data_IF_612044320158
#
_entry.id   IF_612044320158
#
_cell.length_a   1.000
_cell.length_b   1.000
_cell.length_c   1.000
_cell.angle_alpha   90.00
_cell.angle_beta   90.00
_cell.angle_gamma   90.00
#
_symmetry.space_group_name_H-M   'P 1'
#
loop_
_entity.id
_entity.type
_entity.pdbx_description
1 polymer ?
#
# COMPACT_ATOMS: atom_id res chain seq x y z
N UNK A 1 47.42 22.12 8.08
CA UNK A 1 46.05 21.71 8.68
C UNK A 1 45.34 23.03 8.80
N UNK A 2 45.89 24.29 8.52
CA UNK A 2 44.88 25.20 9.08
C UNK A 2 43.75 25.49 8.03
N UNK A 3 44.20 25.74 6.75
CA UNK A 3 43.80 26.06 6.11
C UNK A 3 42.42 25.33 5.13
N UNK A 4 42.16 23.98 5.47
CA UNK A 4 40.94 22.98 5.22
C UNK A 4 39.79 23.37 6.09
N UNK A 5 39.95 23.88 7.67
CA UNK A 5 38.55 24.31 8.25
C UNK A 5 38.42 25.65 8.03
N UNK A 6 39.17 26.52 7.42
CA UNK A 6 38.27 27.58 6.81
C UNK A 6 37.44 27.41 5.70
N UNK A 7 37.99 26.54 4.76
CA UNK A 7 37.62 26.81 3.64
C UNK A 7 36.18 25.90 3.51
N UNK A 8 36.32 24.54 4.56
CA UNK A 8 34.88 24.29 5.01
C UNK A 8 33.70 24.90 6.20
N UNK A 9 34.23 26.08 6.18
CA UNK A 9 33.25 27.18 7.46
C UNK A 9 32.44 27.84 6.35
N UNK A 10 33.63 28.37 5.52
CA UNK A 10 32.75 29.13 4.07
C UNK A 10 31.91 28.76 3.17
N UNK A 11 32.16 27.26 2.99
CA UNK A 11 30.83 26.59 2.15
C UNK A 11 29.61 26.54 3.43
N UNK A 12 29.82 25.88 4.61
CA UNK A 12 28.54 25.82 5.36
C UNK A 12 27.82 27.35 5.57
N UNK A 13 28.46 28.30 5.91
CA UNK A 13 27.89 29.41 5.92
C UNK A 13 27.39 29.92 4.27
N UNK A 14 27.52 29.52 3.55
CA UNK A 14 26.70 29.86 1.81
C UNK A 14 25.71 29.01 1.86
N UNK A 15 25.42 27.41 2.57
CA UNK A 15 24.40 26.71 2.30
C UNK A 15 23.82 26.83 3.65
N UNK A 16 23.84 27.72 4.78
CA UNK A 16 22.58 28.53 5.71
C UNK A 16 22.31 29.32 5.17
N UNK A 17 22.42 30.28 4.30
CA UNK A 17 22.30 31.61 3.71
C UNK A 17 20.98 31.04 2.63
N UNK A 18 21.15 29.93 1.82
CA UNK A 18 20.41 29.40 1.06
C UNK A 18 18.82 29.08 1.52
N UNK A 19 18.94 28.37 2.74
CA UNK A 19 18.07 28.08 3.54
C UNK A 19 16.30 29.24 4.10
N UNK A 20 16.65 30.33 4.28
CA UNK A 20 16.21 31.43 4.83
C UNK A 20 15.39 32.10 3.35
N UNK A 21 15.54 31.64 2.50
CA UNK A 21 14.81 32.07 1.06
C UNK A 21 13.17 32.20 0.38
N UNK A 22 12.14 31.82 1.48
CA UNK A 22 11.14 31.49 1.09
C UNK A 22 10.27 31.60 2.41
N UNK A 23 9.95 32.78 3.37
CA UNK A 23 8.64 33.27 3.97
C UNK A 23 8.17 34.49 3.35
N UNK A 24 7.19 34.47 2.81
CA UNK A 24 6.77 36.28 2.24
C UNK A 24 4.90 35.79 1.88
N UNK A 25 4.92 36.02 3.46
CA UNK A 25 3.37 36.24 3.98
C UNK A 25 2.74 37.46 2.85
N UNK A 26 1.27 36.88 2.08
CA UNK A 26 0.92 38.95 1.43
C UNK A 26 -0.45 38.87 2.74
N UNK A 27 -1.09 39.72 3.59
CA UNK A 27 -1.96 40.58 3.76
C UNK A 27 -1.37 41.97 3.63
N UNK A 28 -2.07 42.78 3.15
CA UNK A 28 -3.17 43.55 3.21
C UNK A 28 -2.94 45.18 3.03
N UNK A 29 -3.38 45.62 2.50
CA UNK A 29 -4.54 46.69 3.47
C UNK A 29 -5.79 46.91 2.25
N UNK A 30 -7.25 46.52 2.75
CA UNK A 30 -8.23 46.96 3.35
C UNK A 30 -8.59 48.43 3.35
N UNK A 31 -9.64 48.92 2.64
CA UNK A 31 -10.64 50.24 2.79
C UNK A 31 -12.04 50.21 2.25
N UNK A 32 -13.15 49.54 2.53
CA UNK A 32 -14.24 49.86 2.41
C UNK A 32 -15.59 49.74 1.54
N UNK A 33 -16.66 48.88 1.58
CA UNK A 33 -18.18 48.52 0.87
C UNK A 33 -18.47 49.45 1.81
N UNK A 34 -19.52 50.41 1.13
CA UNK A 34 -20.84 49.52 1.63
C UNK A 34 -22.03 48.96 0.14
N UNK A 35 -22.76 48.34 0.19
CA UNK A 35 -24.13 47.98 0.01
C UNK A 35 -24.87 48.54 -1.47
N UNK A 36 -25.37 47.60 -2.08
CA UNK A 36 -27.25 47.52 -2.51
C UNK A 36 -27.28 48.81 -3.68
N UNK A 37 -27.95 48.37 -4.86
CA UNK A 37 -29.02 48.00 -5.50
C UNK A 37 -29.09 47.72 -6.95
N UNK A 38 -30.00 46.29 -7.43
CA UNK A 38 -30.66 46.26 -8.35
C UNK A 38 -31.67 47.39 -8.78
N UNK A 39 -31.98 47.88 -10.08
CA UNK A 39 -32.74 46.94 -10.88
C UNK A 39 -32.76 47.15 -12.28
N UNK A 40 -32.03 46.83 -13.85
CA UNK A 40 -33.40 46.43 -14.80
C UNK A 40 -33.75 47.63 -15.62
N UNK A 41 -33.47 47.04 -17.31
CA UNK A 41 -33.92 46.87 -17.84
C UNK A 41 -33.06 46.48 -19.63
N UNK A 42 -33.58 45.50 -20.25
CA UNK A 42 -34.37 45.40 -21.52
C UNK A 42 -34.26 46.05 -22.29
N UNK A 43 -34.15 45.89 -24.11
CA UNK A 43 -34.36 44.39 -24.82
C UNK A 43 -34.34 45.48 -26.36
N UNK A 44 -33.81 44.19 -26.53
CA UNK A 44 -34.13 44.23 -28.47
C UNK A 44 -34.19 42.46 -28.94
N UNK A 45 -34.75 41.96 -29.56
CA UNK A 45 -34.82 40.45 -30.12
C UNK A 45 -34.84 40.42 -31.71
N UNK A 46 -35.30 40.01 -32.63
CA UNK A 46 -34.96 38.60 -32.80
C UNK A 46 -34.74 38.35 -34.66
N UNK A 47 -33.90 37.23 -34.50
CA UNK A 47 -34.30 36.18 -35.76
C UNK A 47 -33.74 34.75 -35.58
N UNK A 48 -34.99 34.05 -35.96
CA UNK A 48 -34.98 32.37 -35.94
C UNK A 48 -34.08 32.03 -36.95
N UNK A 49 -34.50 30.14 -36.81
CA UNK A 49 -34.40 29.21 -37.81
C UNK A 49 -33.05 28.61 -37.73
N UNK A 50 -32.31 27.03 -37.51
CA UNK A 50 -33.16 25.99 -37.06
C UNK A 50 -33.13 25.50 -36.04
N UNK A 51 -33.21 24.90 -34.96
CA UNK A 51 -33.75 24.21 -34.32
C UNK A 51 -32.89 22.53 -34.79
N UNK A 52 -32.15 21.68 -34.58
CA UNK A 52 -32.54 20.21 -34.52
C UNK A 52 -31.40 19.87 -33.15
N UNK A 53 -32.93 19.18 -32.35
CA UNK A 53 -32.55 18.92 -30.90
C UNK A 53 -31.89 17.51 -31.06
N UNK A 54 -31.79 16.79 -30.01
CA UNK A 54 -31.77 15.59 -29.36
C UNK A 54 -31.00 14.76 -29.37
N UNK A 55 -30.05 14.43 -28.43
CA UNK A 55 -30.24 13.30 -27.51
C UNK A 55 -29.60 13.65 -26.21
N UNK A 56 -30.65 14.20 -25.22
CA UNK A 56 -30.95 13.72 -23.56
C UNK A 56 -31.54 12.54 -23.37
N UNK A 57 -30.80 11.37 -23.44
CA UNK A 57 -30.88 10.53 -22.65
C UNK A 57 -31.37 9.89 -21.32
N UNK A 58 -32.66 10.20 -21.39
CA UNK A 58 -33.31 10.10 -20.18
C UNK A 58 -33.02 8.20 -19.82
N UNK A 59 -32.07 8.05 -18.70
CA UNK A 59 -32.37 6.44 -18.75
C UNK A 59 -33.48 5.94 -18.07
N UNK A 60 -34.36 5.65 -18.78
CA UNK A 60 -35.54 5.00 -17.95
C UNK A 60 -35.12 4.16 -16.58
N UNK A 61 -36.35 3.82 -16.01
CA UNK A 61 -35.88 2.75 -14.60
C UNK A 61 -35.38 1.54 -14.60
N UNK A 62 -36.39 1.12 -15.81
CA UNK A 62 -36.21 -0.31 -16.13
C UNK A 62 -34.81 -0.50 -16.64
N UNK A 63 -33.95 0.49 -17.18
CA UNK A 63 -32.62 0.08 -17.56
C UNK A 63 -31.36 0.39 -16.14
N UNK A 64 -31.65 1.03 -15.77
CA UNK A 64 -30.99 1.48 -14.29
C UNK A 64 -31.36 0.33 -13.33
N UNK A 65 -32.37 -0.56 -13.21
CA UNK A 65 -32.41 -1.65 -12.59
C UNK A 65 -31.35 -2.91 -13.02
N UNK A 66 -31.53 -2.91 -14.12
CA UNK A 66 -30.61 -4.00 -14.96
C UNK A 66 -29.07 -3.81 -15.17
N UNK A 67 -28.88 -2.89 -14.90
CA UNK A 67 -27.48 -2.36 -14.80
C UNK A 67 -26.90 -2.76 -13.91
N UNK A 68 -28.02 -2.14 -12.57
CA UNK A 68 -27.50 -2.76 -11.14
C UNK A 68 -27.08 -4.53 -10.91
N UNK A 69 -28.49 -5.16 -11.34
CA UNK A 69 -27.99 -6.45 -11.65
C UNK A 69 -26.73 -6.98 -12.19
N UNK A 70 -26.50 -6.73 -13.57
CA UNK A 70 -25.06 -6.68 -13.85
C UNK A 70 -23.89 -6.30 -12.90
N UNK A 71 -23.99 -5.36 -12.37
CA UNK A 71 -22.82 -4.59 -11.50
C UNK A 71 -22.87 -5.79 -9.94
N UNK A 72 -23.89 -6.39 -9.63
CA UNK A 72 -23.62 -7.03 -8.57
C UNK A 72 -23.42 -8.28 -8.98
N UNK A 73 -23.53 -8.74 -10.31
CA UNK A 73 -22.83 -10.16 -10.43
C UNK A 73 -21.44 -10.05 -10.53
N UNK A 74 -20.61 -8.79 -10.80
CA UNK A 74 -19.13 -8.78 -11.00
C UNK A 74 -19.09 -8.96 -9.75
N UNK A 75 -19.79 -8.68 -8.24
CA UNK A 75 -18.52 -8.83 -7.16
C UNK A 75 -18.83 -10.36 -6.82
N UNK A 76 -17.42 -10.69 -6.43
CA UNK A 76 -17.00 -12.04 -6.27
C UNK A 76 -17.54 -12.55 -4.67
N UNK A 77 -17.69 -13.59 -4.92
CA UNK A 77 -17.78 -14.45 -3.36
C UNK A 77 -16.77 -14.05 -2.46
N UNK A 78 -17.34 -13.83 -1.35
CA UNK A 78 -16.19 -13.25 0.00
C UNK A 78 -16.25 -12.11 0.40
N UNK A 79 -16.59 -10.55 -1.23
CA UNK A 79 -16.75 -9.77 -0.75
C UNK A 79 -17.88 -9.18 -0.58
N UNK A 80 -18.07 -9.03 0.85
CA UNK A 80 -19.60 -8.68 1.04
C UNK A 80 -20.04 -7.47 1.90
N UNK A 81 -19.22 -6.35 2.18
CA UNK A 81 -19.12 -5.21 2.98
C UNK A 81 -18.23 -4.52 2.76
N UNK A 82 -17.97 -3.49 2.81
CA UNK A 82 -16.72 -2.37 2.85
C UNK A 82 -16.53 -2.40 4.24
N UNK A 83 -15.02 -2.86 4.02
CA UNK A 83 -13.58 -2.96 5.08
C UNK A 83 -13.69 -1.87 5.57
N UNK A 84 -14.18 -1.59 7.46
CA UNK A 84 -14.33 -0.16 7.81
C UNK A 84 -12.90 -0.35 9.17
N UNK A 85 -12.35 -1.54 8.85
CA UNK A 85 -10.93 -1.63 9.99
C UNK A 85 -9.81 -2.43 9.39
N UNK A 86 -8.60 -2.25 10.00
CA UNK A 86 -7.54 -2.54 9.58
C UNK A 86 -7.76 -4.24 9.06
N UNK A 87 -8.24 -4.94 10.01
CA UNK A 87 -8.71 -6.46 9.95
C UNK A 87 -9.22 -6.70 8.93
N UNK A 88 -10.28 -6.14 8.87
CA UNK A 88 -11.25 -6.46 7.86
C UNK A 88 -10.44 -6.40 5.89
N UNK A 89 -9.75 -5.34 5.84
CA UNK A 89 -8.52 -5.11 4.93
C UNK A 89 -7.77 -6.33 4.84
N UNK A 90 -7.22 -6.64 5.77
CA UNK A 90 -6.64 -7.51 6.13
C UNK A 90 -6.86 -9.36 5.92
N UNK A 91 -8.19 -9.44 6.24
CA UNK A 91 -8.88 -10.94 5.81
C UNK A 91 -9.70 -10.76 4.54
N UNK A 92 -9.21 -9.78 4.03
CA UNK A 92 -10.40 -9.63 2.55
C UNK A 92 -9.67 -10.48 1.41
N UNK A 93 -10.24 -11.16 0.91
CA UNK A 93 -9.82 -12.38 0.12
C UNK A 93 -8.52 -11.12 -1.62
N UNK A 94 -7.68 -11.66 -1.74
CA UNK A 94 -7.38 -11.13 -3.06
C UNK A 94 -7.91 -10.98 -3.75
N UNK A 95 -7.99 -9.70 -4.48
CA UNK A 95 -8.68 -9.72 -5.95
C UNK A 95 -7.78 -10.30 -7.09
N UNK A 96 -8.67 -10.10 -8.26
CA UNK A 96 -8.09 -11.22 -9.26
C UNK A 96 -7.01 -10.64 -10.01
N UNK A 97 -6.60 -9.24 -9.79
CA UNK A 97 -5.71 -8.66 -10.20
C UNK A 97 -4.35 -8.17 -9.43
N UNK A 98 -5.07 -9.00 -7.95
CA UNK A 98 -3.65 -8.93 -6.96
C UNK A 98 -2.14 -9.34 -7.07
N UNK A 99 -1.21 -8.93 -7.01
CA UNK A 99 -0.13 -9.73 -6.73
C UNK A 99 1.16 -9.31 -8.18
N UNK A 100 0.33 -8.65 -9.11
CA UNK A 100 0.60 -8.36 -10.62
C UNK A 100 0.95 -7.27 -10.87
N UNK A 101 1.83 -6.78 -11.58
CA UNK A 101 1.98 -4.90 -11.70
C UNK A 101 0.77 -4.41 -12.95
N UNK A 102 0.32 -3.48 -12.74
CA UNK A 102 -0.42 -2.93 -13.98
C UNK A 102 -0.29 -3.42 -15.27
N UNK A 103 0.89 -3.25 -15.69
CA UNK A 103 1.36 -2.67 -16.51
C UNK A 103 1.60 -3.93 -17.43
N UNK A 104 1.74 -5.46 -16.37
CA UNK A 104 1.90 -6.31 -17.59
C UNK A 104 0.60 -7.38 -17.67
N UNK A 105 -0.68 -6.26 -17.16
CA UNK A 105 -2.50 -6.80 -17.36
C UNK A 105 -3.05 -5.84 -17.72
N UNK A 106 -2.61 -4.34 -18.26
CA UNK A 106 -3.28 -3.47 -19.00
C UNK A 106 -4.75 -4.07 -19.56
N UNK A 107 -4.05 -4.55 -20.35
CA UNK A 107 -4.87 -5.13 -21.52
C UNK A 107 -6.39 -5.74 -20.84
N UNK A 108 -6.14 -6.67 -20.26
CA UNK A 108 -6.88 -7.63 -19.47
C UNK A 108 -7.96 -6.91 -18.38
N UNK A 109 -6.93 -5.79 -18.01
CA UNK A 109 -7.80 -4.77 -16.50
C UNK A 109 -9.19 -4.02 -17.66
N UNK A 110 -8.72 -3.02 -18.28
CA UNK A 110 -9.44 -2.56 -19.89
C UNK A 110 -10.26 -3.36 -19.64
N UNK A 111 -10.31 -4.66 -20.57
CA UNK A 111 -11.42 -5.46 -21.02
C UNK A 111 -12.34 -5.63 -20.01
N UNK A 112 -12.06 -6.04 -18.74
CA UNK A 112 -13.02 -6.18 -17.54
C UNK A 112 -13.74 -4.78 -17.22
N UNK A 113 -12.67 -4.06 -17.39
CA UNK A 113 -13.38 -2.33 -16.82
C UNK A 113 -13.93 -2.17 -17.70
N UNK A 114 -14.43 -2.69 -18.90
CA UNK A 114 -15.38 -2.60 -20.09
C UNK A 114 -16.64 -2.89 -20.00
N UNK A 115 -16.42 -3.86 -18.87
CA UNK A 115 -17.96 -5.11 -18.16
C UNK A 115 -18.33 -4.14 -17.44
N UNK A 116 -18.07 -3.28 -16.70
CA UNK A 116 -18.97 -2.28 -15.69
C UNK A 116 -20.17 -1.24 -16.32
N UNK A 117 -20.97 -1.47 -15.75
CA UNK A 117 -22.31 -0.63 -16.29
C UNK A 117 -21.49 0.64 -16.04
N UNK A 118 -22.46 2.02 -16.98
CA UNK A 118 -22.30 3.19 -17.01
C UNK A 118 -23.59 3.56 -16.09
N UNK A 119 -24.05 4.13 -15.06
CA UNK A 119 -25.08 4.19 -14.31
C UNK A 119 -24.69 5.65 -13.88
N UNK A 120 -26.20 6.59 -14.56
CA UNK A 120 -26.04 7.63 -14.35
C UNK A 120 -26.68 8.08 -12.86
N UNK A 121 -25.93 9.00 -12.45
CA UNK A 121 -26.37 9.71 -11.10
C UNK A 121 -26.75 8.35 -9.97
N UNK A 122 -25.14 7.53 -10.08
CA UNK A 122 -26.03 6.46 -9.15
C UNK A 122 -25.90 6.64 -7.74
N UNK A 123 -26.86 6.57 -6.89
CA UNK A 123 -27.09 6.80 -5.65
C UNK A 123 -26.11 5.86 -4.19
N UNK A 124 -25.92 6.15 -3.22
CA UNK A 124 -25.49 5.81 -2.22
C UNK A 124 -25.19 3.96 -2.28
N UNK A 125 -25.89 3.58 -2.35
CA UNK A 125 -26.07 1.66 -2.57
C UNK A 125 -25.02 1.56 -3.50
N UNK A 126 -25.72 1.95 -4.67
CA UNK A 126 -25.20 2.01 -6.04
C UNK A 126 -23.84 1.89 -5.87
N UNK A 127 -23.40 3.58 -5.47
CA UNK A 127 -21.78 3.44 -5.36
C UNK A 127 -20.73 1.91 -4.93
N UNK A 128 -21.73 2.09 -2.98
CA UNK A 128 -21.03 0.63 -2.65
C UNK A 128 -21.26 -0.87 -3.21
N UNK A 129 -21.90 -0.63 -4.32
CA UNK A 129 -22.15 -2.14 -4.99
C UNK A 129 -20.55 -1.80 -6.27
N UNK A 130 -20.37 -0.70 -6.44
CA UNK A 130 -18.84 -0.31 -7.20
C UNK A 130 -17.78 -0.57 -6.59
N UNK A 131 -17.94 -0.18 -5.43
CA UNK A 131 -16.56 -0.13 -4.57
C UNK A 131 -16.37 -1.86 -4.54
N UNK A 132 -17.07 -2.58 -4.04
CA UNK A 132 -17.09 -3.98 -3.81
C UNK A 132 -16.73 -4.94 -4.90
N UNK A 133 -17.38 -4.40 -5.78
CA UNK A 133 -16.83 -5.03 -7.20
C UNK A 133 -15.18 -4.38 -7.40
N UNK A 134 -15.06 -3.53 -7.61
CA UNK A 134 -13.69 -2.82 -7.50
C UNK A 134 -12.43 -4.01 -6.06
N UNK A 135 -13.00 -3.95 -5.45
CA UNK A 135 -12.18 -4.61 -4.48
C UNK A 135 -11.93 -6.17 -4.86
N UNK A 136 -12.95 -6.42 -5.61
CA UNK A 136 -12.71 -8.00 -5.86
C UNK A 136 -11.95 -8.11 -7.25
N UNK A 137 -11.51 -6.86 -8.07
CA UNK A 137 -10.40 -7.25 -8.89
C UNK A 137 -9.32 -6.59 -8.38
N UNK A 138 -9.18 -5.74 -7.18
CA UNK A 138 -7.90 -5.19 -7.04
C UNK A 138 -7.20 -5.13 -5.27
N UNK A 139 -8.61 -5.98 -4.78
CA UNK A 139 -8.12 -5.80 -3.24
C UNK A 139 -6.01 -6.90 -3.26
N UNK A 140 -5.30 -6.46 -2.72
CA UNK A 140 -3.72 -6.80 -2.91
C UNK A 140 -4.07 -7.89 -1.72
N UNK A 141 -2.85 -8.83 -1.67
CA UNK A 141 -3.00 -9.98 -1.24
C UNK A 141 -1.76 -9.28 0.33
N UNK A 142 -2.31 -8.74 1.25
CA UNK A 142 -1.54 -8.41 1.98
C UNK A 142 -1.13 -9.16 3.40
N UNK A 143 0.13 -9.62 3.62
CA UNK A 143 1.02 -10.50 4.40
C UNK A 143 0.31 -10.44 5.67
N UNK A 144 -0.08 -11.45 6.89
CA UNK A 144 -0.34 -11.88 7.89
C UNK A 144 0.52 -10.36 8.66
N UNK A 145 0.21 -9.46 9.40
CA UNK A 145 0.96 -8.66 9.90
C UNK A 145 1.99 -8.88 11.19
N UNK A 146 1.41 -10.36 12.00
CA UNK A 146 2.00 -11.42 12.97
C UNK A 146 3.43 -11.53 12.33
N UNK A 147 3.05 -12.11 11.15
CA UNK A 147 4.57 -12.84 10.29
C UNK A 147 5.58 -12.20 9.83
N UNK A 148 4.96 -10.44 9.47
CA UNK A 148 5.69 -9.02 9.15
C UNK A 148 6.61 -9.12 10.48
N UNK A 149 5.94 -9.14 11.49
CA UNK A 149 6.18 -8.60 13.20
C UNK A 149 7.34 -9.83 13.42
N UNK A 150 7.24 -10.94 13.10
CA UNK A 150 7.98 -12.15 13.31
C UNK A 150 9.50 -12.13 12.81
N UNK A 151 9.29 -12.17 11.53
CA UNK A 151 10.26 -11.65 10.06
C UNK A 151 10.92 -10.47 10.35
N UNK A 152 10.89 -9.10 11.26
CA UNK A 152 11.33 -7.98 11.58
C UNK A 152 12.31 -8.50 12.70
N UNK A 153 11.50 -9.55 13.88
CA UNK A 153 12.56 -9.81 14.88
C UNK A 153 13.38 -10.62 14.81
N UNK A 154 13.33 -11.65 13.87
CA UNK A 154 13.83 -13.03 13.44
C UNK A 154 15.68 -11.94 12.92
N UNK A 155 15.20 -10.84 11.48
CA UNK A 155 16.16 -10.43 11.39
C UNK A 155 16.51 -9.44 12.10
N UNK A 156 16.34 -8.65 13.41
CA UNK A 156 16.59 -8.12 13.81
C UNK A 156 17.23 -8.48 15.46
N UNK A 157 17.49 -10.20 15.30
CA UNK A 157 17.62 -11.09 16.37
C UNK A 157 19.88 -10.56 16.62
N UNK A 158 20.23 -10.04 18.09
CA UNK A 158 20.76 -9.91 17.77
C UNK A 158 21.60 -8.39 18.18
N UNK A 159 20.45 -7.60 17.75
CA UNK A 159 20.43 -6.02 17.32
C UNK A 159 20.29 -5.55 19.06
N UNK A 160 21.32 -4.56 19.43
CA UNK A 160 21.59 -3.92 20.83
C UNK A 160 20.36 -2.86 21.01
N UNK A 161 19.83 -2.47 20.12
CA UNK A 161 18.11 -1.64 20.41
C UNK A 161 17.00 -2.47 20.45
N UNK A 162 17.09 -4.14 20.50
CA UNK A 162 15.88 -4.72 20.27
C UNK A 162 15.54 -4.77 22.37
N UNK A 163 14.72 -4.61 22.41
CA UNK A 163 14.51 -4.48 24.05
C UNK A 163 13.85 -6.22 24.59
N UNK A 164 13.47 -6.89 23.82
CA UNK A 164 12.95 -8.58 24.65
C UNK A 164 14.58 -9.41 24.74
N UNK A 165 14.89 -9.57 25.76
CA UNK A 165 15.27 -10.33 26.22
C UNK A 165 16.15 -12.00 25.47
N UNK A 166 14.62 -12.35 24.90
CA UNK A 166 14.88 -13.59 24.13
C UNK A 166 15.68 -13.54 22.54
N UNK A 167 15.65 -12.63 22.11
CA UNK A 167 15.75 -12.25 21.08
C UNK A 167 17.42 -11.51 21.28
N UNK A 168 17.79 -11.05 22.48
CA UNK A 168 19.65 -10.38 22.53
C UNK A 168 20.21 -11.48 22.20
N UNK A 169 21.98 -11.15 22.14
CA UNK A 169 22.92 -11.96 22.25
C UNK A 169 23.23 -12.23 23.38
N UNK A 170 22.48 -12.89 24.06
CA UNK A 170 23.06 -13.58 25.81
C UNK A 170 24.74 -13.38 25.60
N UNK A 171 25.13 -12.74 26.47
CA UNK A 171 26.80 -12.60 26.58
C UNK A 171 27.75 -14.66 26.68
N UNK A 172 26.37 -15.34 27.11
CA UNK A 172 26.73 -16.49 27.39
C UNK A 172 25.75 -17.37 27.28
N UNK A 173 26.28 -18.51 26.56
CA UNK A 173 25.35 -19.18 25.49
C UNK A 173 25.46 -20.70 26.05
N UNK A 174 24.87 -21.68 27.04
CA UNK A 174 25.19 -22.92 27.53
C UNK A 174 24.64 -24.12 26.36
N UNK A 175 25.10 -24.40 25.68
CA UNK A 175 25.14 -25.49 24.23
C UNK A 175 25.11 -26.97 25.22
N UNK A 176 24.25 -27.55 24.83
CA UNK A 176 24.48 -29.28 25.19
C UNK A 176 24.51 -30.30 24.20
N UNK A 177 25.78 -30.94 23.75
CA UNK A 177 25.81 -31.38 23.24
C UNK A 177 25.98 -33.16 23.77
N UNK A 178 24.95 -33.53 22.62
CA UNK A 178 24.48 -34.89 22.68
C UNK A 178 24.99 -35.74 22.21
N UNK A 179 25.83 -36.72 22.09
CA UNK A 179 26.36 -37.70 21.39
C UNK A 179 25.93 -39.23 21.24
N UNK A 180 25.20 -39.81 20.35
CA UNK A 180 24.90 -41.20 20.23
C UNK A 180 26.72 -41.64 20.24
N UNK A 181 26.06 -43.62 20.91
CA UNK A 181 26.67 -44.24 20.77
C UNK A 181 26.53 -45.47 20.67
N UNK A 182 25.50 -45.21 19.32
CA UNK A 182 24.26 -46.18 18.87
C UNK A 182 26.13 -47.41 17.92
N UNK A 183 25.96 -48.25 17.56
CA UNK A 183 26.45 -49.23 16.69
C UNK A 183 27.50 -48.58 15.62
N UNK A 184 26.08 -47.97 15.33
CA UNK A 184 26.02 -47.23 13.76
C UNK A 184 27.54 -46.02 13.39
N UNK A 185 27.91 -45.60 14.71
CA UNK A 185 28.56 -44.49 14.90
C UNK A 185 29.91 -44.81 14.58
N UNK A 186 30.12 -46.76 14.80
CA UNK A 186 31.50 -47.14 14.37
C UNK A 186 31.81 -47.47 12.95
N UNK A 187 30.42 -46.55 11.92
CA UNK A 187 30.76 -47.25 10.69
C UNK A 187 31.89 -45.65 10.09
N UNK A 188 32.46 -46.19 8.77
CA UNK A 188 33.34 -44.79 8.36
C UNK A 188 32.42 -43.80 7.86
N UNK A 189 33.05 -43.07 7.55
CA UNK A 189 32.64 -41.53 6.92
C UNK A 189 33.67 -40.94 6.36
N UNK A 190 34.08 -41.23 5.20
CA UNK A 190 35.42 -40.57 4.72
C UNK A 190 36.63 -41.56 5.08
N UNK A 191 37.68 -41.03 6.02
CA UNK A 191 39.18 -41.73 6.27
C UNK A 191 38.66 -41.62 7.84
N UNK A 192 37.77 -41.15 8.21
CA UNK A 192 37.79 -41.83 9.84
C UNK A 192 36.18 -42.31 10.14
N UNK A 193 35.80 -42.88 10.92
CA UNK A 193 34.56 -43.21 12.02
C UNK A 193 34.02 -41.99 12.10
N UNK A 194 32.23 -42.47 12.56
CA UNK A 194 31.51 -41.15 12.20
C UNK A 194 31.44 -40.53 14.03
N UNK A 195 32.02 -41.08 14.59
CA UNK A 195 32.29 -41.55 16.37
C UNK A 195 33.63 -40.18 16.30
N UNK A 196 34.61 -40.51 15.62
CA UNK A 196 35.43 -39.72 15.23
C UNK A 196 35.80 -38.57 14.23
N UNK A 197 34.87 -38.35 13.60
CA UNK A 197 34.26 -37.05 12.72
C UNK A 197 33.86 -36.43 13.82
N UNK A 198 32.39 -37.04 14.89
CA UNK A 198 31.79 -36.07 15.68
C UNK A 198 32.70 -35.52 16.65
N UNK A 199 33.37 -36.42 17.37
CA UNK A 199 34.19 -36.32 18.29
C UNK A 199 35.16 -34.86 18.08
N UNK A 200 35.76 -35.02 16.76
CA UNK A 200 36.82 -33.74 16.25
C UNK A 200 35.49 -32.60 16.01
N UNK A 201 34.94 -32.46 15.29
CA UNK A 201 33.77 -31.21 14.84
C UNK A 201 33.42 -30.88 16.81
N UNK A 202 32.82 -31.31 17.73
CA UNK A 202 32.73 -31.03 18.60
C UNK A 202 33.11 -30.14 19.48
N UNK A 203 34.86 -30.79 18.88
CA UNK A 203 36.32 -30.69 20.15
C UNK A 203 36.79 -28.71 18.93
N UNK A 204 36.44 -28.62 17.88
CA UNK A 204 36.67 -27.30 17.15
C UNK A 204 35.86 -26.75 17.19
N UNK A 205 34.32 -27.16 17.65
CA UNK A 205 33.02 -26.14 17.71
C UNK A 205 33.49 -25.21 19.54
N UNK A 206 33.67 -26.07 20.06
CA UNK A 206 34.51 -25.50 21.78
C UNK A 206 35.59 -24.92 22.02
N UNK A 207 36.41 -24.99 20.66
CA UNK A 207 37.84 -24.44 20.96
C UNK A 207 37.63 -22.79 20.96
#
# INVERSE_FOLDING_TARGET
MRTCKSFFFLILLVFISGLYGCFADREEPVVTEPSSKKPESQSVQPNDIDHEENATSGESPIDKEKQIEVLKALIPEGVTQFPETAEDFYNLPPGRFSGVQYGKQKEEIDKVLQQFPHIENPDRETLELYYLALLGLFAEDYPEPQEIINQIKLASFGSPEMDDPRFQFKEQYNVMIVLDASGSMGNMAGGKTRMEAAKEAIRSFAA
#
